data_IF_677148637767
#
_entry.id   IF_677148637767
#
_cell.length_a   1.000
_cell.length_b   1.000
_cell.length_c   1.000
_cell.angle_alpha   90.00
_cell.angle_beta   90.00
_cell.angle_gamma   90.00
#
_symmetry.space_group_name_H-M   'P 1'
#
loop_
_entity.id
_entity.type
_entity.pdbx_description
1 polymer ?
#
# COMPACT_ATOMS: atom_id res chain seq x y z
N UNK A 1 1.03 -36.93 17.23
CA UNK A 1 1.20 -36.00 17.38
C UNK A 1 0.95 -34.97 16.45
N UNK A 2 -0.38 -34.11 16.66
CA UNK A 2 -0.99 -33.79 15.51
C UNK A 2 0.03 -32.02 15.44
N UNK A 3 0.43 -32.12 14.13
CA UNK A 3 1.12 -30.52 13.91
C UNK A 3 0.80 -29.31 14.37
N UNK A 4 1.00 -28.52 15.32
CA UNK A 4 0.50 -26.90 15.23
C UNK A 4 0.14 -26.62 13.99
N UNK A 5 -1.12 -25.85 13.64
CA UNK A 5 -1.84 -25.44 12.76
C UNK A 5 -0.91 -24.04 12.28
N UNK A 6 -0.60 -23.75 11.17
CA UNK A 6 0.15 -22.76 10.14
C UNK A 6 -0.35 -21.23 11.66
N UNK A 7 -1.70 -21.45 12.01
CA UNK A 7 -2.37 -19.74 12.52
C UNK A 7 -1.18 -19.83 13.84
N UNK A 8 -0.99 -21.24 14.73
CA UNK A 8 -0.73 -21.12 15.98
C UNK A 8 0.85 -20.88 15.58
N UNK A 9 1.28 -21.67 14.76
CA UNK A 9 3.10 -20.98 14.27
C UNK A 9 3.34 -19.78 13.89
N UNK A 10 2.17 -19.13 14.07
CA UNK A 10 2.56 -17.47 13.54
C UNK A 10 2.36 -17.05 15.06
N UNK A 11 1.27 -17.35 15.66
CA UNK A 11 1.46 -16.74 16.98
C UNK A 11 2.42 -16.98 18.25
N UNK A 12 2.79 -18.12 17.73
CA UNK A 12 4.31 -18.45 18.44
C UNK A 12 5.68 -17.89 17.94
N UNK A 13 5.46 -17.57 16.70
CA UNK A 13 6.87 -17.12 16.13
C UNK A 13 6.68 -15.29 16.94
N UNK A 14 5.06 -14.50 17.18
CA UNK A 14 5.37 -13.79 17.37
C UNK A 14 5.81 -13.36 19.02
N UNK A 15 5.23 -14.44 19.64
CA UNK A 15 5.88 -14.52 21.01
C UNK A 15 7.15 -14.37 21.18
N UNK A 16 7.64 -15.05 20.24
CA UNK A 16 9.51 -15.29 19.88
C UNK A 16 9.55 -14.04 19.90
N UNK A 17 9.62 -13.23 19.05
CA UNK A 17 9.80 -12.08 18.23
C UNK A 17 9.65 -10.94 19.58
N UNK A 18 8.87 -11.33 20.48
CA UNK A 18 8.44 -10.34 21.93
C UNK A 18 9.59 -10.32 22.56
N UNK A 19 10.21 -12.00 22.93
CA UNK A 19 11.37 -12.20 23.79
C UNK A 19 12.63 -11.85 22.91
N UNK A 20 12.61 -11.33 21.94
CA UNK A 20 13.87 -11.29 21.04
C UNK A 20 14.69 -12.40 20.52
N UNK A 21 13.81 -13.85 20.78
CA UNK A 21 13.72 -14.73 19.98
C UNK A 21 14.02 -15.13 18.51
N UNK A 22 14.67 -14.29 18.11
CA UNK A 22 14.33 -13.94 16.23
C UNK A 22 14.82 -15.26 15.56
N UNK A 23 15.70 -16.63 16.31
CA UNK A 23 15.84 -17.83 15.83
C UNK A 23 14.81 -18.50 15.85
N UNK A 24 14.02 -18.54 16.81
CA UNK A 24 12.97 -19.13 17.21
C UNK A 24 12.01 -18.55 16.32
N UNK A 25 11.70 -17.53 16.45
CA UNK A 25 10.66 -16.68 15.36
C UNK A 25 10.92 -17.36 13.91
N UNK A 26 11.70 -17.29 13.37
CA UNK A 26 12.33 -17.60 12.20
C UNK A 26 11.91 -18.91 11.72
N UNK A 27 11.98 -19.96 12.76
CA UNK A 27 11.59 -21.22 12.76
C UNK A 27 10.15 -21.57 12.52
N UNK A 28 9.46 -21.07 13.45
CA UNK A 28 8.14 -21.17 13.67
C UNK A 28 7.55 -20.79 12.28
N UNK A 29 7.80 -19.18 11.48
CA UNK A 29 7.49 -18.43 10.14
C UNK A 29 7.71 -19.77 9.15
N UNK A 30 8.73 -19.93 8.93
CA UNK A 30 9.07 -21.15 8.13
C UNK A 30 8.32 -22.47 7.95
N UNK A 31 7.90 -22.81 9.36
CA UNK A 31 6.94 -24.41 9.26
C UNK A 31 5.41 -23.69 9.07
N UNK A 32 5.33 -22.65 9.22
CA UNK A 32 4.11 -21.78 8.91
C UNK A 32 3.84 -21.90 7.13
N UNK A 33 5.01 -21.09 6.99
CA UNK A 33 5.13 -20.76 5.26
C UNK A 33 5.11 -22.10 4.67
N UNK A 34 6.04 -23.09 5.10
CA UNK A 34 5.78 -24.55 4.24
C UNK A 34 4.40 -25.19 4.42
N UNK A 35 3.58 -24.91 5.46
CA UNK A 35 2.09 -25.02 5.05
C UNK A 35 1.22 -24.60 4.50
N UNK A 36 1.74 -23.08 3.81
CA UNK A 36 1.03 -22.16 2.85
C UNK A 36 0.50 -21.33 3.77
N UNK A 37 0.90 -20.83 4.72
CA UNK A 37 -0.10 -19.73 5.75
C UNK A 37 0.54 -18.43 5.29
N UNK A 38 0.05 -17.41 4.93
CA UNK A 38 0.40 -16.20 4.21
C UNK A 38 0.83 -15.36 5.04
N UNK A 39 0.71 -15.12 5.66
CA UNK A 39 0.99 -14.55 7.41
C UNK A 39 2.49 -14.79 7.67
N UNK A 40 2.60 -16.07 7.84
CA UNK A 40 3.44 -16.71 8.22
C UNK A 40 4.77 -16.82 6.99
N UNK A 41 4.45 -16.89 5.92
CA UNK A 41 5.36 -15.96 4.64
C UNK A 41 5.72 -14.44 4.84
N UNK A 42 4.59 -13.73 4.83
CA UNK A 42 4.65 -12.44 5.22
C UNK A 42 5.94 -12.03 6.13
N UNK A 43 5.54 -12.80 7.57
CA UNK A 43 6.55 -12.27 8.85
C UNK A 43 8.17 -12.92 8.73
N UNK A 44 8.53 -14.62 8.15
CA UNK A 44 9.66 -14.71 7.11
C UNK A 44 9.73 -13.84 6.46
N UNK A 45 9.38 -13.17 5.47
CA UNK A 45 10.32 -12.48 4.57
C UNK A 45 10.35 -10.71 5.18
N UNK A 46 9.84 -10.02 5.95
CA UNK A 46 10.01 -9.19 6.64
C UNK A 46 11.42 -9.30 8.13
N UNK A 47 11.18 -10.56 8.26
CA UNK A 47 12.46 -11.07 9.35
C UNK A 47 13.98 -11.26 8.61
N UNK A 48 13.35 -11.90 7.44
CA UNK A 48 15.01 -11.97 6.38
C UNK A 48 15.23 -11.00 5.81
N UNK A 49 14.47 -10.05 5.67
CA UNK A 49 14.87 -8.22 5.15
C UNK A 49 15.29 -7.86 5.93
N UNK A 50 14.73 -7.54 7.13
CA UNK A 50 15.46 -6.72 8.53
C UNK A 50 16.67 -7.49 9.18
N UNK A 51 17.06 -8.53 9.05
CA UNK A 51 18.62 -9.33 8.93
C UNK A 51 19.51 -8.35 7.80
N UNK A 52 19.19 -8.41 7.06
CA UNK A 52 20.10 -7.35 5.61
C UNK A 52 19.62 -6.01 6.31
N UNK A 53 18.62 -5.51 6.55
CA UNK A 53 19.27 -4.12 7.17
C UNK A 53 20.06 -3.51 8.31
N UNK A 54 19.66 -4.86 9.58
CA UNK A 54 20.66 -3.91 10.39
C UNK A 54 21.91 -4.67 10.75
N UNK A 55 22.45 -5.17 9.60
CA UNK A 55 23.75 -5.99 9.45
C UNK A 55 24.73 -4.67 8.68
N UNK A 56 24.96 -3.54 9.38
CA UNK A 56 25.11 -2.34 9.10
C UNK A 56 26.80 -2.65 8.24
N UNK A 57 26.75 -1.18 7.53
CA UNK A 57 28.01 -0.62 6.53
C UNK A 57 29.69 -1.22 7.09
N UNK A 58 30.06 -2.13 8.20
CA UNK A 58 31.15 -3.04 7.86
C UNK A 58 30.93 -4.24 7.39
N UNK A 59 29.92 -4.92 7.85
CA UNK A 59 29.63 -6.41 7.66
C UNK A 59 29.13 -6.75 6.05
N UNK A 60 28.81 -5.87 5.40
CA UNK A 60 28.83 -5.57 3.84
C UNK A 60 29.47 -6.65 3.13
N UNK A 61 30.54 -6.33 3.10
CA UNK A 61 31.71 -7.44 2.04
C UNK A 61 31.45 -8.39 2.65
N UNK A 62 31.46 -8.66 3.47
CA UNK A 62 31.87 -10.64 4.46
C UNK A 62 30.58 -11.14 4.40
N UNK A 63 29.49 -10.74 4.20
CA UNK A 63 28.19 -11.66 4.03
C UNK A 63 27.33 -11.22 3.40
N UNK A 64 28.19 -10.10 1.72
CA UNK A 64 27.39 -10.20 0.16
C UNK A 64 26.50 -11.08 0.34
N UNK A 65 27.14 -12.46 -0.09
CA UNK A 65 26.56 -13.22 -0.38
C UNK A 65 24.87 -13.62 -0.07
N UNK A 66 25.59 -13.97 1.32
CA UNK A 66 24.27 -14.68 2.67
C UNK A 66 23.32 -13.51 2.16
N UNK A 67 23.79 -12.20 2.37
CA UNK A 67 22.75 -11.04 2.45
C UNK A 67 21.52 -10.91 0.93
N UNK A 68 22.16 -11.26 0.17
CA UNK A 68 21.52 -11.40 -1.24
C UNK A 68 20.80 -12.21 -1.48
N UNK A 69 21.39 -13.59 -0.79
CA UNK A 69 20.15 -14.45 -0.57
C UNK A 69 19.06 -14.57 0.03
N UNK A 70 19.71 -14.07 1.71
CA UNK A 70 18.11 -13.19 2.22
C UNK A 70 17.05 -12.63 1.09
N UNK A 71 17.99 -11.72 0.70
CA UNK A 71 16.86 -11.00 0.03
C UNK A 71 16.22 -11.44 -1.25
N UNK A 72 16.78 -12.20 -1.88
CA UNK A 72 15.68 -13.27 -2.74
C UNK A 72 15.03 -14.67 -1.85
N UNK A 73 15.36 -14.92 -1.03
CA UNK A 73 14.47 -16.10 0.22
C UNK A 73 13.22 -14.77 0.37
N UNK A 74 13.23 -13.60 0.88
CA UNK A 74 12.46 -13.16 0.93
C UNK A 74 11.28 -12.06 -0.10
N UNK A 75 11.89 -12.18 -1.49
CA UNK A 75 11.34 -11.44 -2.19
C UNK A 75 10.08 -12.54 -2.13
N UNK A 76 11.04 -14.00 -2.68
CA UNK A 76 9.83 -15.42 -3.11
C UNK A 76 8.66 -15.27 -2.43
N UNK A 77 9.42 -15.12 -0.74
CA UNK A 77 8.03 -15.76 0.18
C UNK A 77 6.78 -14.71 -0.01
N UNK A 78 7.32 -12.92 -0.13
CA UNK A 78 6.67 -11.95 -0.29
C UNK A 78 5.80 -12.48 -2.06
N UNK A 79 6.28 -12.36 -2.68
CA UNK A 79 5.57 -13.11 -4.00
C UNK A 79 4.12 -13.93 -4.03
N UNK A 80 5.03 -15.44 -3.12
CA UNK A 80 3.68 -16.45 -2.99
C UNK A 80 3.19 -15.65 -1.79
N UNK A 81 3.20 -14.85 -1.02
CA UNK A 81 2.10 -14.34 -0.41
C UNK A 81 0.95 -13.62 -0.19
N UNK A 82 1.79 -12.70 -1.77
CA UNK A 82 1.05 -11.98 -2.34
C UNK A 82 0.13 -11.86 -3.65
N UNK A 83 0.63 -13.06 -4.41
CA UNK A 83 -0.06 -13.86 -5.27
C UNK A 83 -1.12 -14.75 -4.35
N UNK A 84 -1.20 -14.90 -3.30
CA UNK A 84 -2.26 -15.50 -2.90
C UNK A 84 -3.58 -14.34 -1.94
N UNK A 85 -3.34 -13.65 -2.11
CA UNK A 85 -3.65 -11.97 -1.99
C UNK A 85 -3.58 -11.50 -0.36
N UNK A 86 -2.59 -11.71 -0.09
CA UNK A 86 -2.15 -10.67 1.09
C UNK A 86 -1.85 -9.80 1.08
N UNK A 87 -2.92 -8.79 1.37
CA UNK A 87 -2.28 -7.27 1.31
C UNK A 87 -1.21 -6.62 1.54
N UNK A 88 -0.82 -6.88 2.50
CA UNK A 88 0.56 -6.84 3.39
C UNK A 88 1.59 -7.13 2.80
N UNK A 89 1.44 -8.11 2.45
CA UNK A 89 2.49 -8.93 1.27
C UNK A 89 2.67 -8.04 0.30
N UNK A 90 1.59 -7.60 -0.56
CA UNK A 90 1.92 -6.55 -1.39
C UNK A 90 2.52 -5.90 -1.55
N UNK A 91 2.48 -5.19 0.05
CA UNK A 91 2.74 -3.68 0.35
C UNK A 91 4.42 -4.00 0.51
N UNK A 92 4.52 -4.71 1.29
CA UNK A 92 6.01 -5.18 1.60
C UNK A 92 6.90 -5.89 0.11
N UNK A 93 6.19 -6.24 -0.55
CA UNK A 93 6.98 -6.72 -1.94
C UNK A 93 7.40 -5.36 -3.11
N UNK A 94 6.34 -4.69 -2.99
CA UNK A 94 6.26 -3.08 -3.27
C UNK A 94 7.50 -2.38 -2.93
N UNK A 95 7.45 -2.17 -1.60
CA UNK A 95 9.18 -1.54 -1.21
C UNK A 95 10.34 -2.19 -1.66
N UNK A 96 10.10 -3.51 -1.26
CA UNK A 96 11.66 -4.05 -1.83
C UNK A 96 11.94 -4.21 -3.44
N UNK A 97 11.07 -4.18 -4.04
CA UNK A 97 10.97 -4.03 -5.48
C UNK A 97 11.02 -2.07 -5.64
N UNK A 98 10.95 -1.07 -5.14
CA UNK A 98 10.88 -0.04 -5.51
C UNK A 98 12.85 0.39 -5.00
N UNK A 99 13.06 -0.66 -3.75
CA UNK A 99 14.66 -0.60 -3.35
C UNK A 99 15.46 -0.97 -4.18
N UNK A 100 15.17 -2.09 -5.22
CA UNK A 100 15.94 -2.79 -5.55
C UNK A 100 16.05 -1.55 -7.50
N UNK A 101 15.18 -0.90 -7.23
CA UNK A 101 14.77 -0.07 -8.37
C UNK A 101 13.97 -0.65 -9.38
N UNK A 102 13.26 -1.78 -9.22
CA UNK A 102 12.10 -1.90 -10.32
C UNK A 102 10.71 -1.44 -9.77
N UNK A 103 10.61 0.38 -10.12
CA UNK A 103 9.86 1.14 -9.48
C UNK A 103 8.67 0.75 -10.56
N UNK A 104 8.38 0.42 -11.23
CA UNK A 104 7.44 -0.02 -12.21
C UNK A 104 6.44 -1.31 -11.80
N UNK A 105 7.90 -2.34 -11.03
CA UNK A 105 6.98 -3.36 -10.71
C UNK A 105 6.35 -2.96 -9.18
N UNK A 106 6.67 -2.84 -8.86
CA UNK A 106 6.45 -1.83 -7.74
C UNK A 106 5.41 -1.07 -7.35
N UNK A 107 5.38 -0.09 -8.62
CA UNK A 107 3.64 0.68 -8.13
C UNK A 107 2.72 -0.15 -8.23
N UNK A 108 2.77 -1.57 -9.65
CA UNK A 108 1.81 -2.23 -9.58
C UNK A 108 1.19 -2.79 -8.40
N UNK A 109 2.49 -3.41 -7.36
CA UNK A 109 2.06 -3.78 -6.16
C UNK A 109 1.30 -2.97 -5.28
N UNK A 110 1.85 -1.78 -5.33
CA UNK A 110 1.01 -1.19 -4.39
C UNK A 110 -0.33 -0.83 -4.70
N UNK A 111 -0.83 -0.41 -5.78
CA UNK A 111 -2.01 -0.31 -6.62
C UNK A 111 -3.05 -1.93 -6.07
N UNK A 112 -2.39 -2.66 -5.55
CA UNK A 112 -2.90 -4.03 -5.54
C UNK A 112 -3.23 -4.33 -4.13
N UNK A 113 -2.69 -3.85 -3.57
CA UNK A 113 -2.05 -3.67 -1.98
C UNK A 113 -3.52 -2.43 -1.80
N UNK A 114 -3.40 -1.47 -2.17
CA UNK A 114 -4.53 -0.39 -2.00
C UNK A 114 -5.90 -0.75 -2.51
N UNK A 115 -5.88 -2.17 -3.56
CA UNK A 115 -7.29 -2.00 -3.71
C UNK A 115 -7.75 -3.74 -2.66
N UNK A 116 -6.77 -4.42 -2.16
CA UNK A 116 -7.16 -5.12 -1.59
C UNK A 116 -6.89 -4.62 0.26
N UNK A 117 -7.12 -3.00 0.48
CA UNK A 117 -7.42 -2.16 1.66
C UNK A 117 -6.21 -1.85 2.23
N UNK A 118 -4.90 -2.24 1.74
CA UNK A 118 -3.63 -2.05 2.57
C UNK A 118 -3.48 -0.61 2.49
N UNK A 119 -3.73 0.40 3.72
CA UNK A 119 -3.51 1.80 3.86
C UNK A 119 -2.23 2.06 3.73
N UNK A 120 -0.95 1.22 4.29
CA UNK A 120 0.22 1.51 4.10
C UNK A 120 0.65 1.74 2.84
N UNK A 121 0.56 0.98 1.67
CA UNK A 121 0.81 1.12 0.34
C UNK A 121 0.14 2.42 -0.47
N UNK A 122 -0.90 3.21 0.13
CA UNK A 122 -1.09 4.30 -0.21
C UNK A 122 -0.01 5.45 0.41
N UNK A 123 0.48 5.76 1.13
CA UNK A 123 1.63 6.07 1.54
C UNK A 123 2.95 5.85 0.67
N UNK A 124 3.53 4.44 0.89
CA UNK A 124 4.49 4.37 -0.20
C UNK A 124 4.50 5.11 -1.58
N UNK A 125 3.30 4.02 -2.25
CA UNK A 125 2.81 4.67 -3.52
C UNK A 125 3.29 6.18 -3.91
N UNK A 126 2.83 7.11 -3.13
CA UNK A 126 2.84 8.93 -3.03
C UNK A 126 4.14 9.25 -2.79
N UNK A 127 5.29 8.14 -2.31
CA UNK A 127 6.71 8.25 -1.94
C UNK A 127 6.91 7.89 -3.41
N UNK A 128 6.73 7.04 -4.10
CA UNK A 128 7.26 6.65 -5.62
C UNK A 128 6.96 7.52 -6.67
N UNK A 129 5.78 8.61 -6.14
CA UNK A 129 5.04 9.33 -7.18
C UNK A 129 6.19 10.58 -7.10
N UNK A 130 6.31 10.64 -5.66
CA UNK A 130 6.96 12.48 -5.51
C UNK A 130 8.54 11.83 -6.06
N UNK A 131 9.31 10.35 -5.67
CA UNK A 131 10.49 10.56 -6.44
C UNK A 131 10.65 10.20 -8.16
N UNK A 132 9.28 10.27 -8.62
CA UNK A 132 9.41 10.40 -9.59
C UNK A 132 9.29 11.80 -10.57
N UNK A 133 8.54 12.47 -9.59
CA UNK A 133 8.16 13.82 -10.23
C UNK A 133 7.19 14.45 -10.21
N UNK A 134 6.07 13.06 -10.00
CA UNK A 134 4.47 13.13 -10.28
C UNK A 134 3.92 13.45 -8.28
N UNK A 135 4.22 14.76 -8.58
CA UNK A 135 3.86 15.60 -7.17
C UNK A 135 2.47 15.20 -6.78
N UNK A 136 1.87 15.42 -8.15
CA UNK A 136 0.08 15.69 -8.26
C UNK A 136 -0.42 14.24 -7.62
N UNK A 137 0.22 12.89 -8.56
CA UNK A 137 -0.56 11.69 -8.02
C UNK A 137 0.24 11.38 -6.48
N UNK A 138 1.70 12.11 -6.24
CA UNK A 138 2.09 12.24 -5.04
C UNK A 138 1.27 12.42 -4.06
N UNK A 139 0.57 13.84 -3.61
CA UNK A 139 -0.50 14.68 -3.10
C UNK A 139 -1.83 13.48 -3.13
N UNK A 140 -2.24 13.23 -4.17
CA UNK A 140 -3.53 12.24 -4.08
C UNK A 140 -3.46 11.18 -2.54
N UNK A 141 -2.08 10.51 -3.59
CA UNK A 141 -2.09 9.15 -2.71
C UNK A 141 -1.81 9.58 -0.57
N UNK A 142 -1.17 10.50 -0.81
CA UNK A 142 -0.41 11.35 0.56
C UNK A 142 -1.71 12.10 0.95
N UNK A 143 -3.21 12.52 0.17
CA UNK A 143 -4.28 12.67 0.92
C UNK A 143 -4.73 11.79 1.31
N UNK A 144 -5.15 10.63 0.15
CA UNK A 144 -5.83 9.40 1.09
C UNK A 144 -5.38 8.83 2.08
N UNK A 145 -3.85 8.52 2.25
CA UNK A 145 -3.37 7.96 3.37
C UNK A 145 -3.27 8.56 4.31
N UNK A 146 -3.42 9.99 4.88
CA UNK A 146 -3.58 10.90 5.94
C UNK A 146 -5.33 10.53 6.13
N UNK A 147 -6.20 10.81 5.36
CA UNK A 147 -7.61 10.22 5.23
C UNK A 147 -7.67 8.93 6.00
N UNK A 148 -6.43 8.00 5.77
CA UNK A 148 -6.77 6.29 6.37
C UNK A 148 -5.66 6.56 8.08
N UNK A 149 -5.84 7.57 8.49
CA UNK A 149 -5.05 8.01 9.87
C UNK A 149 -3.18 7.94 9.34
N UNK A 150 -2.54 7.87 8.59
CA UNK A 150 -1.07 7.70 8.01
C UNK A 150 -0.56 9.08 8.82
N UNK A 151 0.28 8.90 9.81
CA UNK A 151 0.76 10.01 9.89
C UNK A 151 1.88 11.14 9.32
N UNK A 152 2.71 9.56 8.82
CA UNK A 152 3.73 9.67 7.88
C UNK A 152 3.05 10.44 6.55
N UNK A 153 2.10 10.59 5.88
CA UNK A 153 1.61 10.72 4.77
C UNK A 153 1.20 12.21 5.55
N UNK A 154 0.71 12.49 6.53
CA UNK A 154 0.64 13.95 7.21
C UNK A 154 1.70 14.74 6.84
N UNK A 155 3.20 14.27 7.38
CA UNK A 155 4.09 14.85 7.37
C UNK A 155 4.53 14.73 5.57
N UNK A 156 4.53 13.64 5.10
CA UNK A 156 5.13 14.00 3.39
C UNK A 156 4.32 15.11 2.80
N UNK A 157 2.81 15.37 3.24
CA UNK A 157 2.22 16.36 2.62
C UNK A 157 2.89 18.08 2.75
N UNK A 158 3.74 17.85 3.73
CA UNK A 158 4.32 19.20 4.14
C UNK A 158 5.43 19.31 3.26
N UNK A 159 6.09 18.51 2.95
CA UNK A 159 7.26 18.56 1.41
C UNK A 159 6.52 18.70 -0.11
N UNK A 160 5.10 19.13 -0.39
CA UNK A 160 4.87 19.40 -1.34
C UNK A 160 5.07 20.58 -1.76
N UNK A 161 5.60 20.67 -2.90
CA UNK A 161 5.49 22.47 -3.46
C UNK A 161 4.18 22.82 -3.28
N UNK A 162 3.97 24.01 -3.20
CA UNK A 162 3.33 25.20 -2.92
C UNK A 162 2.33 25.21 -4.11
N UNK A 163 0.81 25.52 -3.60
CA UNK A 163 -0.19 25.55 -5.22
C UNK A 163 -0.28 24.29 -5.50
N UNK A 164 -0.01 22.80 -5.56
CA UNK A 164 -0.27 22.12 -6.37
C UNK A 164 -1.70 21.08 -5.95
N UNK A 165 -2.41 21.31 -7.34
CA UNK A 165 -3.94 20.25 -7.43
C UNK A 165 -3.44 19.18 -6.78
N UNK A 166 -4.79 18.88 -5.97
CA UNK A 166 -4.91 17.41 -5.60
C UNK A 166 -5.29 16.69 -7.14
N UNK A 167 -4.31 15.94 -7.17
CA UNK A 167 -4.26 15.19 -8.92
C UNK A 167 -5.60 13.77 -9.09
N UNK A 168 -6.13 14.07 -10.06
CA UNK A 168 -6.96 12.41 -10.20
C UNK A 168 -6.23 11.33 -9.76
N UNK A 169 -6.45 10.39 -9.60
CA UNK A 169 -5.75 9.48 -9.20
C UNK A 169 -5.09 8.70 -10.13
N UNK A 170 -3.78 8.71 -10.09
CA UNK A 170 -2.64 8.58 -11.48
C UNK A 170 -3.10 7.37 -12.15
N UNK A 171 -3.43 7.74 -13.39
CA UNK A 171 -3.65 6.31 -14.40
C UNK A 171 -2.89 5.54 -14.12
N UNK A 172 -3.25 4.23 -14.02
CA UNK A 172 -1.96 3.04 -14.22
C UNK A 172 -1.13 2.53 -15.43
N UNK A 173 0.11 3.02 -15.64
CA UNK A 173 0.81 2.72 -16.69
C UNK A 173 0.07 1.44 -17.23
N UNK A 174 0.00 1.51 -18.82
CA UNK A 174 -0.67 0.37 -18.79
C UNK A 174 0.03 -0.56 -19.49
N UNK A 175 -0.04 -1.48 -19.08
CA UNK A 175 0.89 -2.81 -19.52
C UNK A 175 0.02 -4.16 -18.65
N UNK A 176 -0.52 -4.89 -19.86
CA UNK A 176 -1.42 -5.98 -19.50
C UNK A 176 -2.63 -6.17 -18.95
N UNK A 177 -3.50 -7.32 -19.46
CA UNK A 177 -4.80 -6.68 -20.19
C UNK A 177 -5.99 -7.00 -19.06
N UNK A 178 -6.81 -6.00 -19.28
CA UNK A 178 -8.33 -5.39 -18.64
C UNK A 178 -8.75 -6.65 -18.06
N UNK A 179 -8.73 -7.24 -16.74
CA UNK A 179 -9.66 -7.58 -16.14
C UNK A 179 -11.04 -6.96 -15.43
N UNK A 180 -12.32 -6.61 -16.44
CA UNK A 180 -12.93 -6.22 -15.73
C UNK A 180 -13.44 -6.25 -14.41
N UNK A 181 -12.94 -4.92 -14.02
CA UNK A 181 -13.63 -5.04 -12.86
C UNK A 181 -13.79 -3.56 -12.19
N UNK A 182 -14.33 -3.40 -12.44
CA UNK A 182 -15.07 -1.81 -12.25
C UNK A 182 -14.84 -1.32 -11.08
N UNK A 183 -14.52 -0.29 -10.79
CA UNK A 183 -13.72 0.03 -8.95
C UNK A 183 -15.40 0.15 -8.93
N UNK A 184 -15.72 -0.71 -7.51
CA UNK A 184 -17.00 -0.14 -6.69
C UNK A 184 -17.33 1.20 -6.89
N UNK A 185 -18.04 1.53 -7.46
CA UNK A 185 -18.40 2.80 -6.93
C UNK A 185 -18.69 3.92 -5.25
N UNK A 186 -19.34 2.61 -5.11
CA UNK A 186 -19.68 2.42 -3.02
C UNK A 186 -18.19 3.32 -2.68
N UNK A 187 -16.99 2.85 -2.41
CA UNK A 187 -15.85 3.34 -2.12
C UNK A 187 -15.68 4.67 -2.52
N UNK A 188 -15.47 4.81 -3.75
CA UNK A 188 -15.72 6.37 -4.05
C UNK A 188 -16.00 7.54 -3.08
N UNK A 189 -17.43 7.43 -2.94
CA UNK A 189 -17.74 8.11 -1.77
C UNK A 189 -17.79 8.30 -0.88
N UNK A 190 -17.14 7.17 -0.11
CA UNK A 190 -16.57 6.85 1.23
C UNK A 190 -15.35 8.04 1.37
N UNK A 191 -14.50 7.87 0.30
CA UNK A 191 -12.82 8.65 -0.04
C UNK A 191 -13.57 10.22 -0.10
N UNK A 192 -14.46 10.37 -0.91
CA UNK A 192 -15.34 11.86 -0.70
C UNK A 192 -15.53 12.60 0.55
N UNK A 193 -16.43 11.46 1.05
CA UNK A 193 -16.63 11.96 2.44
C UNK A 193 -15.45 12.23 3.55
N UNK A 194 -14.58 11.35 3.24
CA UNK A 194 -13.41 11.60 3.95
C UNK A 194 -12.40 12.77 3.83
N UNK A 195 -12.83 13.14 2.59
CA UNK A 195 -11.81 14.25 1.99
C UNK A 195 -12.75 15.46 2.43
N UNK A 196 -13.92 15.64 2.59
CA UNK A 196 -14.60 16.64 3.11
C UNK A 196 -15.02 16.55 4.54
N UNK A 197 -14.48 16.29 5.52
CA UNK A 197 -14.72 15.79 6.89
C UNK A 197 -16.13 15.80 6.98
N UNK A 198 -17.10 15.85 6.48
CA UNK A 198 -18.72 15.70 6.28
C UNK A 198 -19.30 15.05 5.45
N UNK A 199 -19.46 14.04 5.67
CA UNK A 199 -20.66 12.72 4.81
C UNK A 199 -22.34 13.48 4.83
N UNK A 200 -23.02 14.20 5.21
CA UNK A 200 -23.80 14.66 4.74
C UNK A 200 -23.64 15.62 3.54
N UNK A 201 -22.56 16.87 3.82
CA UNK A 201 -22.56 17.16 2.33
C UNK A 201 -22.32 17.27 1.57
N UNK A 202 -21.27 15.71 1.51
CA UNK A 202 -20.47 15.11 0.48
C UNK A 202 -22.30 14.09 -0.26
N UNK A 203 -22.78 13.81 0.17
CA UNK A 203 -24.14 13.05 -0.11
C UNK A 203 -25.04 13.77 -0.68
N UNK A 204 -25.34 15.12 -0.27
CA UNK A 204 -26.25 16.08 -0.67
C UNK A 204 -26.00 16.68 -1.87
N UNK A 205 -24.43 16.93 -2.35
CA UNK A 205 -23.51 17.51 -3.62
C UNK A 205 -23.54 16.23 -4.52
N UNK A 206 -23.55 14.75 -4.05
CA UNK A 206 -23.36 13.86 -4.85
C UNK A 206 -25.40 13.67 -5.90
N UNK A 207 -26.33 13.85 -4.73
CA UNK A 207 -27.93 13.90 -4.87
C UNK A 207 -27.81 15.27 -5.58
N UNK A 208 -27.34 16.62 -5.96
CA UNK A 208 -27.93 17.65 -6.95
C UNK A 208 -26.96 17.33 -7.74
N UNK A 209 -25.81 16.79 -8.25
CA UNK A 209 -25.28 16.63 -9.66
C UNK A 209 -25.82 15.73 -10.23
N UNK A 210 -26.55 14.44 -9.63
CA UNK A 210 -27.34 13.23 -10.27
C UNK A 210 -28.30 14.07 -10.64
N UNK A 211 -29.28 14.92 -10.05
CA UNK A 211 -30.26 15.67 -10.49
C UNK A 211 -30.21 16.19 -11.78
N UNK A 212 -29.14 17.59 -11.76
CA UNK A 212 -28.39 17.86 -12.89
C UNK A 212 -27.82 16.78 -14.13
N UNK A 213 -27.35 15.91 -14.02
CA UNK A 213 -26.88 15.17 -15.06
C UNK A 213 -26.97 13.53 -14.57
N UNK A 214 -28.79 13.04 -14.95
CA UNK A 214 -28.93 12.00 -14.82
C UNK A 214 -28.43 10.56 -15.42
N UNK A 215 -27.80 10.88 -16.59
CA UNK A 215 -26.99 9.77 -17.20
C UNK A 215 -25.44 10.01 -16.99
N UNK A 216 -24.79 11.16 -16.09
CA UNK A 216 -23.55 11.22 -16.41
C UNK A 216 -23.01 10.11 -15.41
N UNK A 217 -21.77 9.23 -15.29
CA UNK A 217 -21.33 8.86 -14.36
C UNK A 217 -20.78 9.46 -13.07
N UNK A 218 -20.89 8.71 -11.95
CA UNK A 218 -20.57 8.86 -10.70
C UNK A 218 -19.01 9.84 -10.73
N UNK A 219 -17.93 9.52 -11.30
CA UNK A 219 -17.30 9.88 -11.51
C UNK A 219 -17.05 11.31 -12.06
N UNK A 220 -18.10 11.43 -13.00
CA UNK A 220 -18.40 12.83 -13.78
C UNK A 220 -19.09 13.40 -13.11
N UNK A 221 -20.06 12.92 -12.04
CA UNK A 221 -20.81 14.17 -10.67
C UNK A 221 -19.45 14.46 -10.27
N UNK A 222 -18.57 13.10 -9.54
CA UNK A 222 -17.27 14.24 -8.69
C UNK A 222 -16.34 15.36 -8.62
N UNK A 223 -15.87 14.90 -10.41
CA UNK A 223 -15.20 15.87 -10.72
C UNK A 223 -15.93 17.47 -10.73
N UNK A 224 -17.19 17.32 -11.14
CA UNK A 224 -18.01 18.54 -11.07
C UNK A 224 -18.13 19.18 -9.45
N UNK A 225 -18.69 18.51 -8.54
CA UNK A 225 -18.45 18.81 -7.43
C UNK A 225 -16.85 19.10 -7.21
N UNK A 226 -15.78 18.68 -7.18
CA UNK A 226 -14.89 19.33 -6.65
C UNK A 226 -14.46 20.60 -7.76
N UNK A 227 -14.88 20.66 -8.63
CA UNK A 227 -14.61 22.14 -9.45
C UNK A 227 -15.40 23.10 -8.54
N UNK A 228 -16.53 22.89 -8.47
CA UNK A 228 -17.43 23.90 -7.66
C UNK A 228 -16.69 24.39 -6.19
N UNK A 229 -16.66 23.24 -5.32
CA UNK A 229 -16.01 23.58 -4.34
C UNK A 229 -14.48 24.44 -4.52
N UNK A 230 -14.05 24.39 -5.57
CA UNK A 230 -12.93 25.30 -5.85
C UNK A 230 -12.85 26.71 -5.94
N UNK A 231 -14.36 26.81 -6.68
CA UNK A 231 -14.69 28.27 -7.20
C UNK A 231 -15.19 28.83 -5.89
N UNK A 232 -16.06 28.23 -4.99
CA UNK A 232 -16.78 28.71 -3.82
C UNK A 232 -15.50 29.46 -2.76
N UNK A 233 -14.59 28.37 -2.59
CA UNK A 233 -13.56 29.09 -1.87
C UNK A 233 -12.41 30.36 -2.58
N UNK A 234 -13.17 30.71 -3.89
CA UNK A 234 -12.03 32.30 -4.22
C UNK A 234 -12.59 32.94 -4.21
N UNK A 235 -14.25 33.40 -3.43
CA UNK A 235 -14.48 34.45 -3.67
C UNK A 235 -14.73 34.93 -1.61
#
# INVERSE_FOLDING_TARGET
>A
MAYPDGEALVELGRVYEARGDVGAAEQCYRQGAAQGDTAAMDRLARLLYDRVAVQGRFERWRNRDRNDSARREARMWLRTAADAGNAQAMAALGALLDEQGERAEAEQWYLRAVEAGESSAMNNLGLLLYRRGDFAGAGYWWHCAAAAGSAAAVRNLRELPPGMPIGPPPTPVSGHPSRSGSIPSGRYAELLALVMSDRATADRLIEYERQQAPQASLGELIDKAIDRLGHDRNR
#
